data_IF_034082440898
#
_entry.id   IF_034082440898
#
_cell.length_a   1.000
_cell.length_b   1.000
_cell.length_c   1.000
_cell.angle_alpha   90.00
_cell.angle_beta   90.00
_cell.angle_gamma   90.00
#
_symmetry.space_group_name_H-M   'P 1'
#
loop_
_entity.id
_entity.type
_entity.pdbx_description
1 polymer ?
#
# COMPACT_ATOMS: atom_id res chain seq x y z
N UNK A 1 1.61 26.82 9.48
CA UNK A 1 0.67 26.37 8.20
C UNK A 1 1.50 25.03 8.95
N UNK A 2 0.90 24.26 9.54
CA UNK A 2 1.63 22.78 9.90
C UNK A 2 0.75 21.85 9.55
N UNK A 3 0.65 20.84 8.19
CA UNK A 3 0.30 19.41 8.50
C UNK A 3 0.76 18.89 8.67
N UNK A 4 0.21 18.40 10.35
CA UNK A 4 0.00 17.53 10.96
C UNK A 4 -0.31 16.27 10.56
N UNK A 5 0.48 15.57 9.40
CA UNK A 5 -0.80 14.50 9.01
C UNK A 5 -1.42 13.54 10.00
N UNK A 6 -1.96 13.27 10.52
CA UNK A 6 -2.39 11.90 11.46
C UNK A 6 -2.48 10.27 10.90
N UNK A 7 -0.93 10.25 10.53
CA UNK A 7 0.08 8.79 10.24
C UNK A 7 -0.39 8.10 11.64
N UNK A 8 -1.51 7.58 12.32
CA UNK A 8 -1.57 7.16 12.83
C UNK A 8 -3.31 6.03 12.97
N UNK A 9 -3.28 5.43 12.11
CA UNK A 9 -4.48 4.07 11.99
C UNK A 9 -4.38 3.25 11.43
N UNK A 10 -3.85 2.83 10.07
CA UNK A 10 -4.23 1.63 9.70
C UNK A 10 -3.67 0.22 9.79
N UNK A 11 -2.21 0.11 10.30
CA UNK A 11 -1.83 -1.08 11.37
C UNK A 11 -2.90 -1.22 12.77
N UNK A 12 -3.38 -0.24 13.24
CA UNK A 12 -4.22 -0.52 14.15
C UNK A 12 -5.69 -0.81 14.11
N UNK A 13 -5.84 -0.29 12.65
CA UNK A 13 -7.61 -0.66 12.33
C UNK A 13 -7.02 -2.22 11.66
N UNK A 14 -6.30 -2.75 11.16
CA UNK A 14 -5.89 -3.54 10.54
C UNK A 14 -6.07 -4.46 12.08
N UNK A 15 -5.40 -4.64 12.83
CA UNK A 15 -5.33 -5.46 14.27
C UNK A 15 -6.97 -5.73 14.97
N UNK A 16 -7.50 -4.50 14.98
CA UNK A 16 -8.75 -4.34 15.49
C UNK A 16 -9.94 -5.16 14.83
N UNK A 17 -9.99 -5.54 13.40
CA UNK A 17 -10.57 -5.77 12.66
C UNK A 17 -10.55 -7.10 12.69
N UNK A 18 -8.73 -7.69 12.82
CA UNK A 18 -8.59 -8.96 12.88
C UNK A 18 -8.79 -9.78 14.48
N UNK A 19 -9.03 -8.75 15.41
CA UNK A 19 -9.66 -9.16 16.66
C UNK A 19 -11.27 -9.52 17.19
N UNK A 20 -11.63 -9.22 16.37
CA UNK A 20 -13.16 -8.88 16.66
C UNK A 20 -14.10 -10.42 15.66
N UNK A 21 -13.39 -10.71 14.51
CA UNK A 21 -13.55 -11.49 13.91
C UNK A 21 -13.79 -13.04 14.20
N UNK A 22 -14.06 -13.38 15.46
CA UNK A 22 -13.79 -14.63 16.09
C UNK A 22 -14.65 -15.72 15.76
N UNK A 23 -15.98 -15.68 15.08
CA UNK A 23 -17.16 -16.45 14.69
C UNK A 23 -17.72 -16.39 13.12
N UNK A 24 -16.67 -16.28 12.30
CA UNK A 24 -17.47 -16.68 10.99
C UNK A 24 -15.94 -17.12 10.07
N UNK A 25 -15.84 -18.75 9.66
CA UNK A 25 -15.08 -19.11 9.19
C UNK A 25 -15.18 -18.76 7.52
N UNK A 26 -14.77 -17.79 7.16
CA UNK A 26 -14.76 -17.51 5.34
C UNK A 26 -13.00 -16.92 5.15
N UNK A 27 -12.74 -17.44 4.70
CA UNK A 27 -11.23 -16.83 4.20
C UNK A 27 -10.96 -15.62 3.95
N UNK A 28 -10.85 -14.38 4.99
CA UNK A 28 -10.90 -13.08 4.39
C UNK A 28 -9.57 -12.67 3.61
N UNK A 29 -9.73 -12.23 2.85
CA UNK A 29 -8.49 -12.15 1.68
C UNK A 29 -7.36 -11.07 2.25
N UNK A 30 -6.34 -11.64 2.25
CA UNK A 30 -5.24 -10.48 2.99
C UNK A 30 -3.94 -10.79 1.86
N UNK A 31 -3.32 -9.71 1.35
CA UNK A 31 -2.46 -9.82 0.26
C UNK A 31 -1.65 -9.95 0.72
N UNK A 32 -0.64 -10.90 -0.27
CA UNK A 32 0.29 -10.98 0.19
C UNK A 32 1.77 -9.87 0.60
N UNK A 33 2.37 -9.91 1.35
CA UNK A 33 3.20 -8.83 1.33
C UNK A 33 5.32 -9.40 0.75
N UNK A 34 4.84 -8.78 -0.06
CA UNK A 34 6.25 -9.25 -0.99
C UNK A 34 7.25 -8.75 -0.40
N UNK A 35 8.44 -9.57 -0.29
CA UNK A 35 9.79 -9.91 0.24
C UNK A 35 10.82 -9.63 -0.58
N UNK A 36 10.28 -9.49 -1.37
CA UNK A 36 11.87 -8.29 -2.36
C UNK A 36 10.73 -8.02 -3.66
N UNK A 37 11.51 -7.06 -4.57
CA UNK A 37 11.23 -6.62 -5.79
C UNK A 37 10.78 -7.46 -6.96
N UNK A 38 11.06 -8.87 -6.87
CA UNK A 38 10.93 -9.63 -8.30
C UNK A 38 9.13 -10.18 -7.40
N UNK A 39 8.90 -10.42 -6.31
CA UNK A 39 7.24 -10.44 -6.00
C UNK A 39 6.61 -9.42 -6.31
N UNK A 40 6.66 -7.82 -6.32
CA UNK A 40 5.79 -6.82 -6.21
C UNK A 40 5.45 -7.19 -8.02
N UNK A 41 5.85 -7.82 -8.62
CA UNK A 41 5.49 -8.11 -10.32
C UNK A 41 6.35 -6.60 -10.64
N UNK A 42 6.78 -5.69 -10.10
CA UNK A 42 7.00 -3.64 -10.80
C UNK A 42 8.11 -4.29 -11.11
N UNK A 43 8.37 -2.94 -12.32
CA UNK A 43 9.53 -2.89 -12.74
C UNK A 43 10.46 -1.70 -11.80
N UNK A 44 11.78 -2.36 -11.50
CA UNK A 44 13.22 -1.73 -11.18
C UNK A 44 12.93 -0.59 -11.54
N UNK A 45 13.32 0.06 -12.69
CA UNK A 45 13.25 1.64 -13.10
C UNK A 45 12.00 2.26 -12.44
N UNK A 46 10.71 2.04 -12.03
CA UNK A 46 9.32 2.36 -11.72
C UNK A 46 9.96 2.87 -10.28
N UNK A 47 10.53 1.96 -9.50
CA UNK A 47 10.82 1.93 -8.15
C UNK A 47 12.41 3.02 -7.85
N UNK A 48 12.94 3.27 -8.62
CA UNK A 48 14.37 3.92 -9.20
C UNK A 48 13.60 5.17 -8.84
N UNK A 49 12.37 5.68 -9.84
CA UNK A 49 12.06 7.05 -10.23
C UNK A 49 11.33 7.57 -9.14
N UNK A 50 10.58 6.49 -8.42
CA UNK A 50 9.51 6.92 -7.49
C UNK A 50 10.49 7.30 -6.04
N UNK A 51 11.91 6.56 -5.78
CA UNK A 51 12.72 6.82 -5.04
C UNK A 51 13.50 8.61 -5.45
N UNK A 52 14.09 8.75 -6.35
CA UNK A 52 14.44 9.91 -7.12
C UNK A 52 13.43 10.93 -6.82
N UNK A 53 12.12 10.79 -7.34
CA UNK A 53 11.20 12.03 -7.28
C UNK A 53 10.91 11.87 -6.26
N UNK A 54 10.74 11.15 -4.93
CA UNK A 54 10.27 11.15 -3.61
C UNK A 54 11.91 11.97 -3.13
N UNK A 55 13.22 11.89 -3.50
CA UNK A 55 14.10 12.94 -2.47
C UNK A 55 14.49 13.80 -3.52
N UNK A 56 14.04 14.06 -4.91
CA UNK A 56 14.03 15.50 -5.13
C UNK A 56 13.16 16.38 -4.39
N UNK A 57 11.83 16.05 -4.00
CA UNK A 57 10.60 16.69 -3.42
C UNK A 57 10.95 16.82 -1.91
N UNK A 58 11.44 15.51 -0.95
CA UNK A 58 12.08 15.99 0.94
C UNK A 58 13.61 16.22 0.62
N UNK A 59 14.23 16.17 0.02
CA UNK A 59 15.82 16.52 -0.25
C UNK A 59 16.65 15.43 0.85
N UNK A 60 15.97 15.34 1.98
CA UNK A 60 16.81 14.11 2.42
C UNK A 60 15.80 12.97 3.00
N UNK A 61 16.38 11.58 3.32
CA UNK A 61 15.72 10.86 3.71
C UNK A 61 16.15 9.59 4.36
N UNK A 62 15.97 8.83 5.14
CA UNK A 62 16.57 7.82 5.93
C UNK A 62 15.98 6.34 4.73
N UNK A 63 16.74 5.31 4.53
CA UNK A 63 16.27 4.21 3.57
C UNK A 63 15.37 4.11 4.39
N UNK A 64 14.80 3.24 5.48
CA UNK A 64 13.52 3.13 6.35
C UNK A 64 12.60 3.68 5.66
N UNK A 65 12.47 4.83 5.97
CA UNK A 65 11.39 5.69 5.62
C UNK A 65 11.25 6.14 4.16
N UNK A 66 12.12 6.27 3.40
CA UNK A 66 11.30 5.81 2.02
C UNK A 66 11.14 4.70 1.51
N UNK A 67 11.56 3.68 2.43
CA UNK A 67 10.68 2.24 1.94
C UNK A 67 8.92 2.58 2.39
N UNK A 68 9.08 3.23 3.43
CA UNK A 68 7.49 3.43 4.11
C UNK A 68 6.75 4.24 3.31
N UNK A 69 7.86 5.57 2.38
CA UNK A 69 6.67 6.15 2.26
C UNK A 69 6.14 5.43 0.57
N UNK A 70 6.97 4.59 -0.01
CA UNK A 70 6.54 4.00 -1.41
C UNK A 70 6.12 2.69 -0.74
N UNK A 71 5.63 2.35 0.41
CA UNK A 71 4.45 1.29 0.61
C UNK A 71 5.52 0.11 0.52
N UNK A 72 6.42 -0.30 0.03
CA UNK A 72 7.60 -1.79 -0.01
C UNK A 72 8.43 -2.12 1.50
N UNK A 73 8.20 -3.10 1.46
CA UNK A 73 9.52 -3.71 2.36
C UNK A 73 10.70 -2.71 2.18
N UNK A 74 12.06 -2.88 3.06
CA UNK A 74 13.10 -1.94 3.24
C UNK A 74 14.08 -3.24 2.18
N UNK A 75 13.98 -4.55 2.40
CA UNK A 75 14.62 -5.43 1.81
C UNK A 75 14.39 -5.21 0.11
N UNK A 76 13.25 -5.22 -0.22
CA UNK A 76 12.70 -5.14 -1.26
C UNK A 76 13.66 -3.94 -2.64
N UNK A 77 13.61 -2.98 -1.51
CA UNK A 77 14.20 -1.40 -2.10
C UNK A 77 16.14 -1.11 -1.51
N UNK A 78 17.20 -1.77 -0.25
CA UNK A 78 18.08 -1.82 -0.30
C UNK A 78 18.80 -2.57 -1.24
N UNK A 79 18.72 -3.13 -2.59
CA UNK A 79 19.58 -3.14 -3.44
C UNK A 79 19.94 -2.53 -4.57
N UNK A 80 18.39 -1.58 -4.52
CA UNK A 80 18.17 -0.30 -5.46
C UNK A 80 19.17 1.00 -4.94
N UNK A 81 18.78 1.19 -3.78
CA UNK A 81 19.59 2.01 -2.91
C UNK A 81 20.64 2.36 -3.18
N UNK A 82 21.35 0.92 -3.26
CA UNK A 82 22.82 0.67 -3.14
C UNK A 82 23.07 0.56 -4.31
N UNK A 83 22.53 0.65 -5.56
CA UNK A 83 22.54 0.41 -7.00
C UNK A 83 22.76 1.61 -7.39
N UNK A 84 21.72 2.46 -7.23
CA UNK A 84 21.63 4.02 -7.10
C UNK A 84 22.79 5.06 -6.90
N UNK A 85 23.48 4.33 -5.44
CA UNK A 85 24.33 4.93 -4.81
C UNK A 85 25.68 4.69 -5.87
N UNK A 86 26.05 3.65 -6.46
CA UNK A 86 26.97 2.82 -7.22
C UNK A 86 27.18 4.01 -8.26
N UNK A 87 25.77 4.15 -9.27
CA UNK A 87 25.83 4.73 -10.09
C UNK A 87 25.61 6.17 -9.90
N UNK A 88 26.28 6.93 -8.27
CA UNK A 88 26.28 7.91 -8.40
C UNK A 88 25.76 9.10 -8.69
N UNK A 89 23.79 8.59 -8.02
CA UNK A 89 22.99 9.02 -8.29
C UNK A 89 22.24 9.57 -6.98
N UNK A 90 22.71 8.50 -6.31
CA UNK A 90 22.59 8.85 -4.57
C UNK A 90 24.04 9.01 -3.44
N UNK A 91 23.90 10.22 -2.69
CA UNK A 91 24.87 9.87 -1.54
C UNK A 91 24.72 9.57 -0.21
N UNK A 92 25.33 9.55 0.76
CA UNK A 92 25.00 9.56 2.24
C UNK A 92 25.26 10.37 2.22
N UNK A 93 24.48 11.42 3.27
CA UNK A 93 24.51 12.66 4.25
C UNK A 93 24.93 11.98 5.17
N UNK A 94 24.64 11.59 6.06
CA UNK A 94 24.63 11.21 7.57
C UNK A 94 24.61 9.44 7.65
N UNK A 95 24.99 8.66 8.68
CA UNK A 95 24.69 7.47 9.14
C UNK A 95 23.34 8.07 10.21
N UNK A 96 22.56 6.66 10.15
CA UNK A 96 20.77 6.82 10.32
C UNK A 96 20.90 5.25 11.29
N UNK A 97 21.81 5.20 12.28
CA UNK A 97 21.32 3.70 12.64
C UNK A 97 22.19 2.62 12.16
N UNK A 98 22.02 1.50 13.35
CA UNK A 98 22.24 -0.39 12.26
C UNK A 98 21.94 -0.29 10.93
N UNK A 99 22.59 0.07 9.84
CA UNK A 99 22.86 -0.41 8.56
C UNK A 99 21.60 0.32 8.13
N UNK A 100 21.64 1.36 8.58
CA UNK A 100 21.03 2.38 7.62
C UNK A 100 21.40 3.94 7.66
N UNK A 101 21.07 4.68 6.24
CA UNK A 101 21.83 5.80 6.09
C UNK A 101 20.73 6.98 5.52
N UNK A 102 21.07 8.00 5.96
CA UNK A 102 20.25 9.32 4.88
C UNK A 102 20.84 9.39 3.69
N UNK A 103 20.17 9.26 2.70
CA UNK A 103 20.05 9.24 1.23
C UNK A 103 19.73 11.21 0.93
N UNK A 104 20.85 11.56 0.13
CA UNK A 104 20.25 12.20 -0.54
C UNK A 104 20.82 12.16 -2.17
N UNK A 105 19.89 13.60 -2.88
CA UNK A 105 20.45 13.04 -4.43
C UNK A 105 21.90 13.77 -4.81
N UNK A 106 22.97 13.18 -5.41
CA UNK A 106 23.79 13.71 -5.98
C UNK A 106 23.76 14.61 -7.06
N UNK A 107 24.34 16.14 -7.70
CA UNK A 107 23.81 16.49 -8.97
C UNK A 107 23.17 15.71 -9.98
N UNK A 108 24.07 15.06 -10.76
CA UNK A 108 23.47 14.16 -11.61
C UNK A 108 22.42 13.15 -11.06
N UNK A 109 22.26 12.63 -9.73
CA UNK A 109 20.52 12.10 -9.78
C UNK A 109 19.43 13.16 -9.49
N UNK A 110 19.77 14.83 -9.14
CA UNK A 110 18.92 15.81 -9.62
C UNK A 110 18.09 15.84 -10.74
N UNK A 111 19.45 15.87 -11.77
CA UNK A 111 18.84 15.55 -13.18
C UNK A 111 18.31 14.72 -13.56
N UNK A 112 18.45 13.07 -13.33
CA UNK A 112 17.62 12.26 -13.29
C UNK A 112 16.14 12.91 -13.01
N UNK A 113 16.46 12.54 -11.59
CA UNK A 113 14.44 12.93 -10.73
C UNK A 113 13.71 13.94 -11.86
N UNK A 114 14.45 14.79 -12.24
CA UNK A 114 13.93 15.31 -12.83
C UNK A 114 12.91 15.33 -14.35
N UNK A 115 13.77 14.35 -14.64
CA UNK A 115 13.88 13.92 -16.17
C UNK A 115 12.33 12.72 -15.99
N UNK A 116 12.98 12.32 -14.51
CA UNK A 116 11.60 10.85 -14.15
C UNK A 116 10.10 11.31 -13.38
N UNK A 117 10.10 13.12 -13.31
CA UNK A 117 9.65 14.32 -12.71
C UNK A 117 8.55 14.30 -14.32
N UNK A 118 9.40 15.19 -15.00
CA UNK A 118 8.92 15.25 -16.53
C UNK A 118 8.20 13.70 -17.21
N UNK A 119 8.31 12.54 -17.19
CA UNK A 119 7.81 11.49 -17.78
C UNK A 119 6.39 11.09 -16.96
N UNK A 120 6.04 11.27 -15.66
CA UNK A 120 5.07 11.21 -14.99
C UNK A 120 5.07 12.09 -13.50
N UNK A 121 4.24 12.33 -13.29
CA UNK A 121 3.75 13.23 -11.73
C UNK A 121 3.79 12.62 -10.72
N UNK A 122 3.66 11.15 -11.00
CA UNK A 122 3.29 10.22 -9.97
C UNK A 122 4.12 10.02 -8.56
N UNK A 123 4.06 10.23 -7.61
CA UNK A 123 4.95 10.01 -6.41
C UNK A 123 4.11 9.47 -5.51
N UNK A 124 4.42 8.51 -4.67
CA UNK A 124 3.96 8.14 -3.69
C UNK A 124 3.88 6.49 -3.48
N UNK A 125 3.21 5.64 -2.98
CA UNK A 125 3.03 4.42 -2.87
C UNK A 125 3.61 3.69 -4.03
N UNK A 126 4.60 2.45 -4.23
CA UNK A 126 4.73 2.03 -5.54
C UNK A 126 3.12 1.09 -6.12
N UNK A 127 2.57 1.19 -6.93
CA UNK A 127 1.21 0.68 -7.83
C UNK A 127 1.38 -0.76 -7.48
N UNK A 128 0.26 -1.35 -7.67
CA UNK A 128 0.02 -2.75 -8.32
C UNK A 128 -0.27 -3.45 -9.19
N UNK A 129 0.63 -4.21 -9.84
CA UNK A 129 -0.07 -4.88 -10.99
C UNK A 129 -1.15 -5.22 -11.01
N UNK A 130 -2.19 -4.43 -12.52
CA UNK A 130 -3.33 -5.14 -12.64
C UNK A 130 -4.17 -6.00 -12.50
N UNK A 131 -3.36 -7.45 -12.71
CA UNK A 131 -3.86 -8.55 -12.59
C UNK A 131 -3.97 -9.25 -11.75
N UNK A 132 -2.69 -8.85 -10.55
CA UNK A 132 -3.41 -8.99 -9.14
C UNK A 132 -4.26 -7.91 -8.50
N UNK A 133 -4.39 -6.96 -8.76
CA UNK A 133 -5.24 -6.14 -8.21
C UNK A 133 -7.22 -6.65 -8.86
N UNK A 134 -7.32 -7.35 -9.94
CA UNK A 134 -8.46 -7.97 -10.61
C UNK A 134 -8.61 -9.04 -9.37
N UNK A 135 -7.56 -9.86 -9.40
CA UNK A 135 -7.55 -11.72 -8.41
C UNK A 135 -7.40 -10.92 -6.99
N UNK A 136 -7.29 -9.73 -6.63
CA UNK A 136 -7.70 -8.98 -5.25
C UNK A 136 -9.35 -8.64 -5.12
N UNK A 137 -9.76 -8.09 -6.01
CA UNK A 137 -11.28 -7.61 -6.08
C UNK A 137 -12.38 -9.40 -6.31
N UNK A 138 -11.51 -10.17 -7.24
CA UNK A 138 -12.95 -11.14 -7.17
C UNK A 138 -12.23 -11.99 -6.13
N UNK A 139 -11.23 -12.34 -5.27
CA UNK A 139 -11.46 -12.85 -3.86
C UNK A 139 -12.46 -12.14 -2.61
N UNK A 140 -12.50 -11.23 -3.13
CA UNK A 140 -13.27 -9.92 -2.14
C UNK A 140 -14.84 -9.99 -2.61
N UNK A 141 -15.12 -10.77 -4.02
CA UNK A 141 -16.41 -11.32 -4.47
C UNK A 141 -17.28 -11.42 -3.75
N UNK A 142 -18.50 -10.73 -3.02
CA UNK A 142 -19.41 -11.00 -2.32
C UNK A 142 -20.72 -11.49 -2.95
N UNK A 143 -20.34 -12.01 -4.35
CA UNK A 143 -20.82 -12.51 -5.67
C UNK A 143 -21.55 -14.01 -5.03
N UNK A 144 -20.81 -14.78 -4.28
CA UNK A 144 -21.05 -16.17 -3.90
C UNK A 144 -21.65 -16.06 -2.10
N UNK A 145 -21.86 -14.71 -1.75
CA UNK A 145 -22.56 -15.01 -0.74
C UNK A 145 -24.34 -14.75 -0.51
N UNK A 146 -24.70 -15.78 -0.04
CA UNK A 146 -26.10 -16.34 -0.08
C UNK A 146 -26.64 -16.25 1.46
N UNK A 147 -26.44 -14.92 2.29
CA UNK A 147 -26.56 -14.58 3.36
C UNK A 147 -28.39 -15.94 4.02
N UNK A 148 -28.39 -15.75 4.95
CA UNK A 148 -29.50 -16.66 5.68
C UNK A 148 -30.76 -15.38 5.84
N UNK A 149 -31.81 -15.89 6.00
CA UNK A 149 -32.89 -14.78 6.24
C UNK A 149 -32.68 -14.46 8.03
N UNK A 150 -32.25 -14.99 8.74
CA UNK A 150 -32.09 -14.37 9.67
C UNK A 150 -30.36 -13.85 10.25
N UNK A 151 -29.58 -14.28 9.10
CA UNK A 151 -28.94 -12.98 9.18
C UNK A 151 -28.66 -11.58 8.89
N UNK A 152 -29.90 -11.66 7.72
CA UNK A 152 -30.15 -10.38 7.13
C UNK A 152 -31.03 -10.03 8.11
N UNK A 153 -32.09 -10.58 8.96
CA UNK A 153 -32.98 -9.64 9.90
C UNK A 153 -31.61 -9.34 11.27
N UNK A 154 -30.43 -9.69 11.57
CA UNK A 154 -29.66 -9.36 12.33
C UNK A 154 -29.13 -7.90 12.18
N UNK A 155 -28.53 -8.07 10.45
CA UNK A 155 -27.88 -7.52 10.40
C UNK A 155 -28.93 -5.91 10.30
N UNK A 156 -30.15 -6.06 9.56
CA UNK A 156 -30.81 -5.06 9.83
C UNK A 156 -31.89 -4.58 11.13
N UNK A 157 -31.06 -5.52 12.15
CA UNK A 157 -32.03 -4.93 13.41
C UNK A 157 -32.18 -3.41 13.67
N UNK A 158 -31.08 -2.66 13.78
CA UNK A 158 -31.19 -1.10 13.89
C UNK A 158 -31.61 -0.79 13.18
N UNK A 159 -32.03 -0.97 11.77
CA UNK A 159 -32.80 -0.41 10.79
C UNK A 159 -34.90 -0.81 10.96
N UNK A 160 -35.26 0.25 11.50
CA UNK A 160 -36.79 0.25 11.33
C UNK A 160 -37.21 0.10 9.75
N UNK A 161 -37.37 -1.44 9.70
CA UNK A 161 -37.64 -1.88 8.46
C UNK A 161 -39.22 -2.73 8.27
N UNK A 162 -40.79 -2.41 7.83
CA UNK A 162 -41.67 -2.86 7.68
C UNK A 162 -41.57 -4.53 7.27
N UNK A 163 -42.03 -5.56 7.93
CA UNK A 163 -41.49 -6.67 7.67
C UNK A 163 -41.33 -7.60 5.97
N UNK A 164 -42.29 -6.56 5.43
CA UNK A 164 -42.74 -7.34 4.06
C UNK A 164 -41.31 -6.52 3.20
N UNK A 165 -40.60 -5.60 3.67
CA UNK A 165 -39.03 -5.34 2.55
C UNK A 165 -38.38 -6.44 2.67
N UNK A 166 -38.35 -7.23 3.85
CA UNK A 166 -37.30 -8.28 4.14
C UNK A 166 -37.76 -9.49 2.68
N UNK A 167 -39.24 -9.75 2.31
CA UNK A 167 -39.18 -10.34 1.27
C UNK A 167 -39.03 -10.09 0.08
N UNK A 168 -39.10 -8.58 -0.09
CA UNK A 168 -38.88 -8.18 -1.42
C UNK A 168 -37.13 -8.29 -1.60
N UNK A 169 -36.48 -7.93 -0.50
CA UNK A 169 -35.11 -8.24 -0.82
C UNK A 169 -34.37 -9.46 -1.02
N UNK A 170 -35.32 -10.77 -0.36
CA UNK A 170 -34.27 -11.51 -0.39
C UNK A 170 -34.07 -12.30 -1.49
N UNK A 171 -35.42 -11.96 -2.84
CA UNK A 171 -34.98 -12.54 -4.25
C UNK A 171 -33.71 -11.81 -5.02
N UNK A 172 -33.47 -10.17 -4.58
CA UNK A 172 -32.12 -9.45 -4.93
C UNK A 172 -31.03 -9.63 -4.83
N UNK A 173 -31.13 -10.23 -2.98
CA UNK A 173 -29.72 -11.06 -2.53
C UNK A 173 -29.58 -12.19 -3.08
N UNK A 174 -30.28 -12.85 -3.45
CA UNK A 174 -30.19 -14.50 -3.39
C UNK A 174 -29.91 -14.27 -5.40
#
# INVERSE_FOLDING_TARGET
MNLSYKRFSYIKLFEKAARDSKDLSEEQFYPLVPENLNQTGLNEKLIEDLILKLLLSLGVMIGRQIADEICLPFKAIEQILSDLRKQLFLTYRSDAGINDFEYMLTEQGRTKALIAAESTAYVGSAPVPYTEYLQSIESQSIQKENPGSEELQRAFHDLVLEPHIFYTLGPAIN
#
